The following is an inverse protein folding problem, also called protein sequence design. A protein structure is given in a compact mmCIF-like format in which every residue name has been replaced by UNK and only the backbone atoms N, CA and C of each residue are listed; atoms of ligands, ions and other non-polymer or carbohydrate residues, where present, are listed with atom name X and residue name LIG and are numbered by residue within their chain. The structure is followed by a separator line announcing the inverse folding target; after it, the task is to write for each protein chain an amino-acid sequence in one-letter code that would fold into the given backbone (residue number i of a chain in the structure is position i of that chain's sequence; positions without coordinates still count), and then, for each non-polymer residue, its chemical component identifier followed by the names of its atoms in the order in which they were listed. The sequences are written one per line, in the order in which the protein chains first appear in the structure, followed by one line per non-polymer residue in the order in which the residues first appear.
data_IF_034701465568
#
_entry.id   IF_034701465568
#
_cell.length_a   1.000
_cell.length_b   1.000
_cell.length_c   1.000
_cell.angle_alpha   90.00
_cell.angle_beta   90.00
_cell.angle_gamma   90.00
#
_symmetry.space_group_name_H-M   'P 1'
#
loop_
_entity.id
_entity.type
_entity.pdbx_description
1 polymer ?
#
# COMPACT_ATOMS: atom_id res chain seq x y z
N UNK A 1 25.31 -6.10 34.55
CA UNK A 1 24.35 -6.94 33.65
C UNK A 1 23.08 -6.05 33.55
N UNK A 2 22.92 -5.43 32.60
CA UNK A 2 21.61 -4.02 33.07
C UNK A 2 20.76 -4.90 31.89
N UNK A 3 20.00 -5.39 32.27
CA UNK A 3 18.71 -6.31 31.60
C UNK A 3 17.70 -4.62 30.90
N UNK A 4 17.98 -4.47 29.88
CA UNK A 4 17.44 -3.89 29.04
C UNK A 4 16.08 -4.81 28.92
N UNK A 5 14.89 -4.73 29.29
CA UNK A 5 13.66 -4.66 29.23
C UNK A 5 13.03 -4.00 28.26
N UNK A 6 12.88 -4.34 26.51
CA UNK A 6 12.44 -3.93 25.80
C UNK A 6 11.14 -3.93 25.88
N UNK A 7 10.52 -2.96 26.34
CA UNK A 7 9.15 -2.45 27.01
C UNK A 7 8.40 -2.53 25.68
N UNK A 8 8.08 -3.36 24.93
CA UNK A 8 7.02 -3.34 23.66
C UNK A 8 5.81 -2.93 23.50
N UNK A 9 5.48 -3.17 25.02
CA UNK A 9 3.31 -3.17 25.00
C UNK A 9 3.63 -2.09 26.33
N UNK A 10 4.16 -0.99 26.30
CA UNK A 10 3.40 -0.43 27.69
C UNK A 10 2.44 0.71 27.11
N UNK A 11 1.14 0.88 27.42
CA UNK A 11 1.19 2.37 26.80
C UNK A 11 0.06 3.08 27.78
N UNK A 12 1.00 4.05 27.62
CA UNK A 12 1.07 5.14 28.96
C UNK A 12 -0.55 5.71 28.91
N UNK A 13 -0.78 5.64 29.77
CA UNK A 13 -2.92 6.20 30.20
C UNK A 13 -2.58 7.59 30.82
N UNK A 14 -1.34 8.10 31.20
CA UNK A 14 -1.50 9.41 32.04
C UNK A 14 -2.42 10.49 31.90
N UNK A 15 -2.80 10.98 30.67
CA UNK A 15 -3.24 11.77 30.13
C UNK A 15 -4.88 11.05 29.33
N UNK A 16 -5.12 9.97 30.19
CA UNK A 16 -6.77 9.40 29.80
C UNK A 16 -7.60 10.17 30.04
N UNK A 17 -7.58 11.30 31.00
CA UNK A 17 -8.85 12.10 31.17
C UNK A 17 -8.93 13.32 30.63
N UNK A 18 -8.01 13.70 29.85
CA UNK A 18 -7.58 15.23 29.19
C UNK A 18 -8.44 15.32 27.81
N UNK A 19 -9.42 16.17 28.57
CA UNK A 19 -10.46 16.47 27.29
C UNK A 19 -9.55 17.14 26.04
N UNK A 20 -9.99 16.80 24.57
CA UNK A 20 -9.71 17.37 23.54
C UNK A 20 -10.52 17.17 22.63
N UNK A 21 -10.43 18.33 21.53
CA UNK A 21 -11.24 18.91 21.13
C UNK A 21 -11.11 18.25 19.19
N UNK A 22 -11.94 17.38 18.72
CA UNK A 22 -11.76 17.15 17.35
C UNK A 22 -12.06 18.22 15.80
N UNK A 23 -11.62 19.11 15.09
CA UNK A 23 -11.68 19.42 14.36
C UNK A 23 -11.52 18.93 12.96
N UNK A 24 -12.58 19.27 12.05
CA UNK A 24 -12.73 18.99 10.69
C UNK A 24 -12.57 20.03 9.67
N UNK A 25 -10.82 19.69 9.29
CA UNK A 25 -10.52 21.36 8.58
C UNK A 25 -11.03 21.07 7.28
N UNK A 26 -11.03 22.09 6.17
CA UNK A 26 -11.03 22.10 5.09
C UNK A 26 -9.64 21.84 4.48
N UNK A 27 -8.87 21.02 3.40
CA UNK A 27 -7.60 21.04 3.04
C UNK A 27 -6.62 22.22 2.92
N UNK A 28 -7.34 23.70 2.27
CA UNK A 28 -6.78 24.53 1.60
C UNK A 28 -6.27 25.27 3.46
N UNK A 29 -6.63 25.33 4.19
CA UNK A 29 -6.55 25.73 5.22
C UNK A 29 -5.53 24.97 6.11
N UNK A 30 -5.33 23.83 6.13
CA UNK A 30 -4.53 22.45 6.79
C UNK A 30 -3.55 23.16 5.79
N UNK A 31 -3.60 23.30 4.78
CA UNK A 31 -2.10 23.55 3.92
C UNK A 31 -1.72 24.76 3.94
N UNK A 32 -2.13 26.17 3.94
CA UNK A 32 -1.56 27.24 4.73
C UNK A 32 -0.96 27.11 6.02
N UNK A 33 -1.55 26.23 6.87
CA UNK A 33 -0.71 26.37 8.49
C UNK A 33 0.37 25.39 7.77
N UNK A 34 0.65 24.50 7.10
CA UNK A 34 1.96 23.38 7.00
C UNK A 34 3.17 24.46 6.63
N UNK A 35 2.45 25.45 5.43
CA UNK A 35 3.57 26.35 4.45
C UNK A 35 3.83 27.50 5.48
N UNK A 36 2.71 27.66 6.74
CA UNK A 36 3.42 28.87 7.53
C UNK A 36 4.93 28.19 9.04
N UNK A 37 3.93 27.28 8.84
CA UNK A 37 5.31 26.44 10.17
C UNK A 37 6.46 26.18 9.76
N UNK A 38 6.06 25.90 7.90
CA UNK A 38 7.60 25.81 7.51
C UNK A 38 8.54 26.93 7.07
N UNK A 39 7.79 28.21 7.13
CA UNK A 39 7.88 29.50 6.76
C UNK A 39 9.17 30.59 7.64
N UNK A 40 8.34 29.82 9.53
CA UNK A 40 8.98 30.51 10.11
C UNK A 40 9.57 30.14 11.44
N UNK A 41 10.29 30.08 11.23
CA UNK A 41 11.16 29.74 12.65
C UNK A 41 11.11 30.38 13.77
N UNK A 42 9.96 31.14 14.07
CA UNK A 42 8.97 31.67 15.28
C UNK A 42 8.01 30.98 15.01
N UNK A 43 7.25 30.67 16.30
CA UNK A 43 5.89 29.90 16.53
C UNK A 43 5.19 31.49 16.69
N UNK A 44 4.71 31.56 15.51
CA UNK A 44 3.00 32.89 14.68
C UNK A 44 2.44 32.13 15.18
N UNK A 45 1.45 32.84 15.51
CA UNK A 45 -0.57 32.63 15.91
C UNK A 45 -1.04 32.54 14.20
N UNK A 46 -1.15 30.99 14.18
CA UNK A 46 -1.74 30.44 12.80
C UNK A 46 -3.29 30.97 12.51
N UNK A 47 -3.84 30.78 13.57
CA UNK A 47 -5.18 31.24 13.27
C UNK A 47 -5.84 31.54 14.98
N UNK A 48 -7.08 32.25 15.03
CA UNK A 48 -7.59 32.79 16.40
C UNK A 48 -9.43 32.34 16.13
N UNK A 49 -9.43 31.31 17.63
CA UNK A 49 -10.82 30.73 18.06
C UNK A 49 -11.45 32.04 18.37
N UNK A 50 -13.00 32.22 18.34
CA UNK A 50 -13.69 33.05 18.62
C UNK A 50 -14.77 32.47 19.20
N UNK A 51 -15.22 32.91 21.06
CA UNK A 51 -16.34 32.08 20.92
C UNK A 51 -17.60 33.37 21.46
N UNK A 52 -18.47 33.51 20.73
CA UNK A 52 -19.36 34.61 21.23
C UNK A 52 -20.51 33.81 21.74
N UNK A 53 -21.21 34.39 22.49
CA UNK A 53 -22.16 34.40 23.55
C UNK A 53 -23.37 35.08 23.70
N UNK A 54 -24.63 35.27 23.22
CA UNK A 54 -25.80 35.81 23.74
C UNK A 54 -26.54 35.79 24.37
N UNK A 55 -26.31 36.53 25.59
CA UNK A 55 -26.61 36.19 26.97
C UNK A 55 -28.04 36.65 27.12
N UNK A 56 -28.86 37.43 26.13
CA UNK A 56 -30.42 36.80 26.33
C UNK A 56 -30.91 36.09 25.91
N UNK A 57 -30.24 34.95 25.34
CA UNK A 57 -30.95 33.27 25.14
C UNK A 57 -29.67 32.67 25.64
N UNK A 58 -29.61 32.67 27.22
CA UNK A 58 -28.73 31.73 27.61
C UNK A 58 -28.93 30.16 27.59
N UNK A 59 -30.42 29.50 27.45
CA UNK A 59 -30.98 28.24 27.42
C UNK A 59 -30.85 27.94 26.19
N UNK A 60 -30.64 28.36 24.61
CA UNK A 60 -30.72 28.03 23.20
C UNK A 60 -28.91 28.24 22.77
N UNK A 61 -28.90 26.74 22.56
CA UNK A 61 -27.37 26.10 22.19
C UNK A 61 -26.97 26.88 21.03
N UNK A 62 -28.03 27.93 20.60
CA UNK A 62 -27.79 28.40 19.39
C UNK A 62 -26.94 29.53 19.85
N UNK A 63 -26.93 30.10 21.15
CA UNK A 63 -26.15 31.39 21.70
C UNK A 63 -24.63 30.86 21.81
N UNK A 64 -24.08 30.22 21.38
CA UNK A 64 -22.74 29.63 21.39
C UNK A 64 -22.52 29.25 20.05
N UNK A 65 -21.49 30.56 19.97
CA UNK A 65 -21.12 30.46 18.10
C UNK A 65 -19.65 30.36 18.09
N UNK A 66 -19.18 29.32 17.70
CA UNK A 66 -17.78 29.14 17.56
C UNK A 66 -17.34 30.04 16.03
N UNK A 67 -16.40 30.78 16.34
CA UNK A 67 -15.68 31.10 14.23
C UNK A 67 -14.29 30.86 14.76
N UNK A 68 -13.84 30.85 13.84
CA UNK A 68 -11.97 30.97 13.78
C UNK A 68 -11.78 32.05 12.62
N UNK A 69 -10.87 32.79 13.05
CA UNK A 69 -10.26 33.76 12.04
C UNK A 69 -9.18 33.57 11.94
N UNK A 70 -8.59 33.43 10.45
CA UNK A 70 -7.23 32.93 10.15
C UNK A 70 -6.40 34.00 10.15
N UNK A 71 -5.27 33.45 10.53
CA UNK A 71 -4.00 34.75 10.54
C UNK A 71 -2.94 34.85 9.23
N UNK A 72 -2.80 36.14 8.58
CA UNK A 72 -1.96 35.63 7.41
C UNK A 72 -2.61 35.53 6.03
N UNK A 73 -4.20 35.99 6.11
CA UNK A 73 -5.02 35.93 5.12
C UNK A 73 -4.61 37.17 3.30
N UNK A 74 -3.46 37.55 3.70
CA UNK A 74 -3.31 38.67 2.79
C UNK A 74 -2.50 38.11 2.20
N UNK A 75 -2.29 37.16 1.83
CA UNK A 75 -1.73 36.13 0.52
C UNK A 75 -2.84 34.96 0.20
N UNK A 76 -3.69 35.84 -0.56
CA UNK A 76 -4.07 34.28 -1.70
C UNK A 76 -5.82 34.14 -1.28
N UNK A 77 -6.62 33.15 -2.26
CA UNK A 77 -8.33 33.25 -1.84
C UNK A 77 -8.68 32.12 -1.05
N UNK A 78 -7.87 32.90 0.19
CA UNK A 78 -8.48 31.92 1.62
C UNK A 78 -9.30 32.69 2.19
N UNK A 79 -10.72 32.24 2.37
CA UNK A 79 -11.57 32.85 3.39
C UNK A 79 -10.81 33.42 4.64
N UNK A 80 -11.46 34.20 5.14
CA UNK A 80 -10.46 35.47 6.76
C UNK A 80 -11.60 34.48 7.78
N UNK A 81 -12.91 34.25 7.68
CA UNK A 81 -13.19 33.75 8.51
C UNK A 81 -14.28 32.53 7.93
N UNK A 82 -14.01 31.24 8.86
CA UNK A 82 -14.82 30.28 8.73
C UNK A 82 -16.04 29.60 10.89
N UNK A 83 -16.78 29.46 10.28
CA UNK A 83 -17.84 28.73 11.08
C UNK A 83 -17.27 27.69 11.95
N UNK A 84 -17.53 27.35 13.03
CA UNK A 84 -16.96 25.98 13.59
C UNK A 84 -18.53 25.51 13.91
N UNK A 85 -18.97 24.46 13.21
CA UNK A 85 -20.51 23.67 13.85
C UNK A 85 -20.21 23.04 14.60
N UNK A 86 -20.66 22.74 15.80
CA UNK A 86 -20.46 21.48 17.12
C UNK A 86 -21.29 20.31 16.46
N UNK A 87 -21.04 19.26 16.29
CA UNK A 87 -21.92 18.04 16.35
C UNK A 87 -22.17 17.39 17.86
N UNK A 88 -23.49 17.40 17.54
CA UNK A 88 -24.09 17.13 18.99
C UNK A 88 -24.61 15.34 19.54
N UNK A 89 -24.11 14.51 18.38
CA UNK A 89 -24.44 13.37 18.52
C UNK A 89 -22.80 12.90 17.67
N UNK A 90 -21.77 12.17 18.30
CA UNK A 90 -20.70 11.20 17.81
C UNK A 90 -19.92 9.89 18.87
N UNK A 91 -19.71 9.31 18.06
CA UNK A 91 -19.01 7.89 18.68
C UNK A 91 -18.05 8.47 19.53
N UNK A 92 -17.80 8.16 21.07
CA UNK A 92 -16.52 8.32 21.83
C UNK A 92 -15.41 7.39 20.88
N UNK A 93 -14.58 9.22 21.07
CA UNK A 93 -13.44 8.54 20.84
C UNK A 93 -12.34 9.31 21.81
N UNK A 94 -10.75 8.05 21.48
CA UNK A 94 -9.58 8.48 22.41
C UNK A 94 -8.79 8.64 21.42
N UNK A 95 -7.82 9.40 21.81
CA UNK A 95 -6.36 9.72 20.78
C UNK A 95 -5.15 9.41 21.54
N UNK A 96 -4.67 8.93 20.46
CA UNK A 96 -3.30 8.11 20.57
C UNK A 96 -2.21 8.54 20.04
N UNK A 97 -0.91 8.56 20.52
CA UNK A 97 0.31 9.40 19.85
C UNK A 97 1.33 8.32 20.13
N UNK A 98 2.02 7.74 18.95
CA UNK A 98 2.79 7.34 18.55
C UNK A 98 4.41 7.80 18.25
N UNK A 99 5.40 7.59 19.88
CA UNK A 99 6.46 8.28 19.01
C UNK A 99 7.58 7.79 17.92
N UNK A 100 8.24 8.17 17.47
CA UNK A 100 9.51 7.33 16.54
C UNK A 100 10.40 6.12 16.90
N UNK A 101 9.97 6.28 18.34
CA UNK A 101 10.69 5.02 18.98
C UNK A 101 9.75 3.88 18.94
N UNK A 102 8.00 4.02 18.56
CA UNK A 102 7.28 2.76 19.05
C UNK A 102 6.62 2.89 20.52
N UNK A 103 7.12 4.02 21.03
CA UNK A 103 6.11 4.53 22.13
C UNK A 103 4.76 4.95 22.13
N UNK A 104 3.91 4.29 22.72
CA UNK A 104 2.14 4.42 22.29
C UNK A 104 1.49 5.12 23.70
N UNK A 105 1.24 5.94 23.35
CA UNK A 105 0.56 7.18 24.82
C UNK A 105 -1.05 7.01 24.31
N UNK A 106 -1.31 7.41 25.45
CA UNK A 106 -3.11 7.69 25.46
C UNK A 106 -3.37 9.24 25.70
N UNK A 107 -3.52 10.04 24.47
CA UNK A 107 -3.53 11.88 24.70
C UNK A 107 -4.49 12.52 25.73
N UNK A 108 -5.46 11.33 25.05
CA UNK A 108 -6.99 12.17 25.63
C UNK A 108 -8.45 11.71 25.34
N UNK A 109 -9.53 12.08 25.33
CA UNK A 109 -10.77 11.55 25.09
C UNK A 109 -11.30 13.02 24.15
N UNK A 110 -12.00 12.69 23.28
CA UNK A 110 -12.77 13.77 22.26
C UNK A 110 -13.99 13.87 22.97
N UNK A 111 -14.38 15.56 23.73
CA UNK A 111 -15.28 16.07 24.34
C UNK A 111 -16.31 17.14 23.36
N UNK A 112 -15.20 18.00 22.45
CA UNK A 112 -16.10 18.42 21.18
C UNK A 112 -15.73 18.08 19.48
N UNK A 113 -16.66 18.12 18.59
CA UNK A 113 -15.85 17.54 17.30
C UNK A 113 -16.68 18.89 16.67
N UNK A 114 -15.99 19.61 16.15
CA UNK A 114 -16.35 20.45 15.28
C UNK A 114 -15.98 20.65 13.35
N UNK A 115 -17.06 21.20 12.63
CA UNK A 115 -16.92 21.25 11.28
C UNK A 115 -16.52 22.22 10.86
N UNK A 116 -15.60 22.78 10.92
CA UNK A 116 -14.99 24.23 10.29
C UNK A 116 -15.39 24.21 8.61
N UNK A 117 -16.74 25.35 8.55
CA UNK A 117 -17.23 25.72 7.06
C UNK A 117 -16.62 27.22 6.87
N UNK A 118 -16.92 27.44 5.32
CA UNK A 118 -16.44 28.85 5.45
C UNK A 118 -17.55 29.96 6.04
N UNK A 119 -16.74 31.00 6.44
CA UNK A 119 -18.32 32.01 6.33
C UNK A 119 -19.11 32.50 5.60
N UNK A 120 -20.03 33.26 5.89
CA UNK A 120 -21.03 33.49 4.46
C UNK A 120 -20.44 34.97 3.91
N UNK A 121 -19.89 35.16 4.70
CA UNK A 121 -19.51 36.67 4.03
C UNK A 121 -18.39 36.18 3.00
N UNK A 122 -18.05 35.19 3.26
CA UNK A 122 -16.52 34.94 1.73
C UNK A 122 -17.22 33.83 1.18
N UNK A 123 -18.41 33.92 0.96
CA UNK A 123 -18.88 32.44 0.11
C UNK A 123 -18.25 32.35 -1.47
N UNK A 124 -18.11 33.95 -1.97
CA UNK A 124 -17.53 34.18 -3.47
C UNK A 124 -16.09 33.61 -3.64
N UNK A 125 -15.24 33.72 -2.62
CA UNK A 125 -13.99 33.48 -2.89
C UNK A 125 -13.62 32.15 -3.11
N UNK A 126 -14.48 31.64 -1.97
CA UNK A 126 -14.41 29.93 -1.62
C UNK A 126 -15.18 29.53 -2.97
N UNK A 127 -16.11 29.77 -3.75
CA UNK A 127 -16.89 29.11 -4.46
C UNK A 127 -16.01 29.28 -5.93
N UNK A 128 -15.27 30.35 -6.17
CA UNK A 128 -13.88 30.58 -7.03
C UNK A 128 -13.24 29.13 -6.85
N UNK A 129 -12.53 29.54 -6.03
CA UNK A 129 -11.58 28.64 -5.34
C UNK A 129 -12.67 26.91 -5.37
N UNK A 130 -13.36 26.70 -5.45
CA UNK A 130 -13.77 25.15 -5.63
C UNK A 130 -14.15 25.06 -7.45
N UNK A 131 -14.52 26.02 -7.73
CA UNK A 131 -14.70 25.93 -9.55
C UNK A 131 -12.96 25.48 -9.87
N UNK A 132 -11.98 25.80 -9.26
CA UNK A 132 -10.65 26.15 -9.82
C UNK A 132 -10.44 24.89 -9.61
N UNK A 133 -10.35 24.18 -8.19
CA UNK A 133 -10.42 22.49 -8.19
C UNK A 133 -11.03 21.89 -9.42
N UNK A 134 -12.30 21.92 -9.14
CA UNK A 134 -12.97 21.01 -10.41
C UNK A 134 -11.84 21.31 -11.48
N UNK A 135 -12.03 22.86 -12.11
CA UNK A 135 -11.10 22.38 -13.49
C UNK A 135 -9.80 21.96 -13.34
N UNK A 136 -8.85 22.42 -12.79
CA UNK A 136 -7.57 21.44 -12.37
C UNK A 136 -7.76 19.94 -12.70
N UNK A 137 -9.10 19.66 -11.85
CA UNK A 137 -8.85 17.89 -11.52
C UNK A 137 -9.38 17.36 -12.81
N UNK A 138 -10.13 18.47 -14.34
CA UNK A 138 -10.43 17.95 -15.18
C UNK A 138 -9.65 18.13 -16.51
N UNK A 139 -8.35 18.60 -16.18
CA UNK A 139 -7.44 18.41 -17.38
C UNK A 139 -6.83 17.16 -16.72
N UNK A 140 -6.65 16.48 -18.10
CA UNK A 140 -6.59 15.33 -18.69
C UNK A 140 -5.29 15.38 -18.56
N UNK A 141 -4.60 14.89 -17.40
CA UNK A 141 -2.59 14.66 -17.98
C UNK A 141 -2.43 13.43 -18.97
N UNK A 142 -3.37 12.36 -19.15
CA UNK A 142 -3.14 11.80 -20.29
C UNK A 142 -3.77 12.29 -21.26
N UNK A 143 -2.81 11.78 -22.44
CA UNK A 143 -3.18 12.12 -24.05
C UNK A 143 -3.36 11.21 -24.39
N UNK A 144 -5.11 10.75 -25.22
CA UNK A 144 -5.60 9.80 -25.95
C UNK A 144 -4.73 9.80 -27.57
N UNK A 145 -3.80 8.89 -27.54
CA UNK A 145 -3.30 9.32 -29.12
C UNK A 145 -4.31 8.08 -29.51
N UNK A 146 -5.42 8.78 -30.97
CA UNK A 146 -6.35 7.82 -31.96
C UNK A 146 -4.70 7.70 -32.94
N UNK A 147 -4.96 6.27 -33.02
CA UNK A 147 -4.09 5.65 -33.81
C UNK A 147 -5.43 5.51 -35.14
N UNK A 148 -5.02 6.72 -35.86
CA UNK A 148 -5.62 7.53 -37.05
C UNK A 148 -5.41 5.99 -38.30
N UNK A 149 -4.50 5.19 -38.27
CA UNK A 149 -3.90 4.07 -39.45
C UNK A 149 -4.35 3.03 -39.59
N UNK A 150 -5.88 2.87 -39.49
CA UNK A 150 -6.58 2.12 -39.37
C UNK A 150 -6.41 0.44 -40.54
N UNK A 151 -4.97 0.75 -41.07
CA UNK A 151 -4.39 0.18 -42.16
C UNK A 151 -4.32 -1.63 -42.04
N UNK A 152 -4.36 -2.16 -40.77
CA UNK A 152 -4.41 -3.48 -40.16
C UNK A 152 -3.17 -3.73 -39.87
N UNK A 153 -1.84 -3.06 -39.87
CA UNK A 153 -0.62 -3.18 -39.63
C UNK A 153 -0.44 -3.63 -38.02
N UNK A 154 -0.79 -2.82 -37.50
CA UNK A 154 -0.59 -2.92 -35.51
C UNK A 154 -1.64 -3.85 -35.81
N UNK A 155 -2.56 -4.34 -35.80
CA UNK A 155 -3.81 -5.89 -35.65
C UNK A 155 -3.94 -6.82 -35.81
N UNK A 156 -2.21 -6.74 -36.63
CA UNK A 156 -1.86 -8.68 -36.94
C UNK A 156 -0.90 -8.52 -35.75
N UNK A 157 -1.00 -9.81 -35.26
CA UNK A 157 0.43 -10.38 -34.21
C UNK A 157 1.45 -10.13 -34.92
N UNK A 158 2.14 -9.50 -34.83
CA UNK A 158 3.71 -9.35 -35.46
C UNK A 158 4.17 -10.72 -36.31
N UNK A 159 4.49 -11.17 -37.40
CA UNK A 159 5.01 -12.55 -38.15
C UNK A 159 6.24 -12.98 -37.17
N UNK A 160 6.27 -13.75 -36.67
CA UNK A 160 7.82 -14.34 -35.97
C UNK A 160 8.38 -13.80 -34.49
N UNK A 161 6.75 -13.48 -33.28
CA UNK A 161 6.95 -13.18 -31.84
C UNK A 161 5.81 -14.31 -31.23
N UNK A 162 5.53 -15.37 -31.84
CA UNK A 162 4.36 -16.24 -31.27
C UNK A 162 5.60 -17.43 -29.99
N UNK A 163 5.93 -16.57 -29.10
CA UNK A 163 7.10 -17.59 -28.28
C UNK A 163 8.08 -16.67 -26.98
N UNK A 164 8.14 -15.42 -27.33
CA UNK A 164 8.98 -14.99 -26.59
C UNK A 164 8.30 -13.50 -25.48
N UNK A 165 7.00 -13.74 -24.62
CA UNK A 165 6.63 -12.85 -23.71
C UNK A 165 6.49 -14.10 -22.30
N UNK A 166 7.89 -14.76 -21.78
CA UNK A 166 8.04 -14.93 -20.82
C UNK A 166 8.34 -13.58 -19.90
N UNK A 167 7.88 -12.91 -19.49
CA UNK A 167 8.63 -11.53 -18.88
C UNK A 167 9.12 -12.22 -17.31
N UNK A 168 9.72 -12.44 -17.52
CA UNK A 168 10.51 -13.27 -15.68
C UNK A 168 11.93 -12.61 -16.30
N UNK A 169 12.51 -11.58 -15.35
CA UNK A 169 13.91 -10.88 -14.99
C UNK A 169 15.04 -11.91 -14.64
N UNK A 170 16.04 -11.72 -15.20
CA UNK A 170 17.33 -11.76 -14.72
C UNK A 170 18.55 -12.79 -16.05
N UNK A 171 19.79 -12.25 -15.96
CA UNK A 171 20.61 -12.88 -16.12
C UNK A 171 20.91 -13.77 -17.59
N UNK A 172 22.12 -13.39 -17.95
CA UNK A 172 23.27 -13.39 -18.70
C UNK A 172 23.35 -15.07 -18.73
N UNK A 173 23.03 -15.60 -20.21
CA UNK A 173 23.75 -16.00 -20.63
C UNK A 173 23.63 -16.85 -22.08
N UNK A 174 25.32 -16.07 -22.95
CA UNK A 174 24.68 -16.91 -24.15
C UNK A 174 24.77 -18.63 -24.40
N UNK A 175 23.68 -19.21 -24.96
CA UNK A 175 23.71 -20.65 -25.78
C UNK A 175 22.65 -20.87 -26.43
N UNK A 176 23.26 -20.76 -27.97
CA UNK A 176 22.50 -21.27 -29.21
C UNK A 176 21.45 -22.54 -28.89
N UNK A 177 20.19 -22.30 -29.26
CA UNK A 177 19.28 -23.74 -28.73
C UNK A 177 19.50 -24.84 -30.41
N UNK A 178 20.51 -25.70 -29.67
CA UNK A 178 20.70 -27.09 -30.52
C UNK A 178 19.37 -27.48 -29.69
N UNK A 179 18.80 -28.14 -31.16
CA UNK A 179 17.71 -28.96 -31.44
C UNK A 179 17.83 -30.54 -30.49
N UNK A 180 17.36 -30.89 -29.63
CA UNK A 180 17.27 -32.00 -29.04
C UNK A 180 16.10 -32.60 -30.29
N UNK A 181 16.97 -34.49 -30.29
CA UNK A 181 16.53 -34.98 -31.52
C UNK A 181 14.99 -35.65 -30.23
N UNK A 182 14.02 -35.58 -30.61
CA UNK A 182 12.99 -36.95 -29.91
C UNK A 182 13.74 -38.30 -30.40
N UNK A 183 14.07 -38.69 -29.84
CA UNK A 183 14.78 -40.40 -29.69
C UNK A 183 13.66 -41.35 -29.19
N UNK A 184 13.12 -41.75 -29.89
CA UNK A 184 11.66 -42.56 -29.03
C UNK A 184 12.73 -44.04 -28.91
N UNK A 185 12.93 -43.97 -27.08
CA UNK A 185 13.63 -44.55 -26.42
C UNK A 185 13.07 -46.26 -25.99
N UNK A 186 13.88 -46.91 -26.72
CA UNK A 186 13.91 -48.10 -26.82
C UNK A 186 14.18 -49.35 -25.91
N UNK A 187 13.14 -49.73 -25.29
CA UNK A 187 13.06 -50.64 -24.20
C UNK A 187 14.51 -51.82 -23.87
N UNK A 188 15.47 -51.45 -23.35
CA UNK A 188 16.77 -52.04 -22.42
C UNK A 188 16.19 -53.65 -21.92
N UNK A 189 17.11 -54.35 -22.30
CA UNK A 189 16.81 -55.76 -21.74
C UNK A 189 17.07 -55.64 -20.06
N UNK A 190 16.19 -56.25 -19.34
CA UNK A 190 16.40 -56.83 -17.46
C UNK A 190 17.38 -56.57 -17.07
N UNK A 191 18.25 -57.76 -17.37
CA UNK A 191 19.77 -57.64 -16.87
C UNK A 191 20.77 -56.30 -17.24
N UNK A 192 20.41 -56.05 -18.08
CA UNK A 192 21.69 -54.53 -18.13
C UNK A 192 20.86 -53.31 -17.26
N UNK A 193 19.97 -53.17 -17.08
CA UNK A 193 18.84 -52.09 -16.47
C UNK A 193 19.41 -52.39 -14.87
N UNK A 194 19.68 -53.57 -14.49
CA UNK A 194 20.11 -53.62 -12.88
C UNK A 194 21.52 -53.24 -12.61
N UNK A 195 22.30 -53.68 -13.51
CA UNK A 195 23.68 -53.57 -13.51
C UNK A 195 23.97 -52.04 -13.13
N UNK A 196 23.21 -51.30 -14.35
CA UNK A 196 23.19 -49.74 -14.23
C UNK A 196 22.90 -49.42 -13.23
N UNK A 197 21.56 -50.14 -12.53
CA UNK A 197 21.11 -49.21 -11.53
C UNK A 197 21.60 -49.89 -9.90
N UNK A 198 22.55 -50.82 -10.25
CA UNK A 198 23.66 -50.89 -9.11
C UNK A 198 24.93 -50.32 -8.35
N UNK A 199 25.75 -49.74 -10.08
CA UNK A 199 26.06 -48.80 -10.25
C UNK A 199 25.58 -47.14 -9.84
N UNK A 200 24.85 -47.11 -10.00
CA UNK A 200 23.72 -45.90 -9.69
C UNK A 200 24.20 -45.59 -8.26
N UNK A 201 23.47 -46.70 -7.63
CA UNK A 201 23.43 -46.41 -6.36
C UNK A 201 24.54 -46.42 -5.50
N UNK A 202 25.53 -47.19 -5.76
CA UNK A 202 26.94 -47.19 -5.32
C UNK A 202 27.39 -46.22 -5.32
N UNK A 203 26.97 -45.16 -6.28
CA UNK A 203 27.68 -43.65 -5.98
C UNK A 203 27.06 -42.73 -5.56
N UNK A 204 25.82 -42.66 -5.30
CA UNK A 204 24.66 -42.30 -4.00
C UNK A 204 23.25 -43.12 -3.84
N UNK A 205 23.35 -42.95 -2.26
CA UNK A 205 22.01 -44.27 -1.92
C UNK A 205 20.50 -43.37 -1.99
N UNK A 206 20.77 -41.83 -2.77
CA UNK A 206 19.45 -41.09 -2.72
C UNK A 206 19.57 -41.02 -4.12
N UNK A 207 18.01 -41.44 -5.29
CA UNK A 207 18.17 -40.60 -6.43
C UNK A 207 16.78 -39.89 -6.29
N UNK A 208 16.56 -38.98 -6.88
CA UNK A 208 15.55 -38.34 -7.67
C UNK A 208 15.01 -39.08 -9.01
N UNK A 209 13.52 -39.77 -8.78
CA UNK A 209 13.17 -40.28 -10.49
C UNK A 209 13.55 -39.80 -11.66
N UNK A 210 13.32 -38.41 -11.27
CA UNK A 210 13.81 -37.65 -12.90
C UNK A 210 15.07 -37.90 -13.24
N UNK A 211 16.17 -37.92 -12.04
CA UNK A 211 17.53 -38.41 -12.63
C UNK A 211 17.72 -39.91 -13.04
N UNK A 212 16.73 -40.82 -12.48
CA UNK A 212 16.92 -42.36 -12.89
C UNK A 212 16.53 -42.40 -14.27
N UNK A 213 15.33 -41.68 -14.55
CA UNK A 213 14.56 -41.79 -16.24
C UNK A 213 15.96 -40.98 -16.91
N UNK A 214 16.67 -40.03 -16.79
CA UNK A 214 18.07 -39.66 -17.84
C UNK A 214 18.80 -40.38 -17.61
N UNK A 215 19.40 -41.01 -17.00
CA UNK A 215 20.60 -41.70 -16.75
C UNK A 215 20.48 -42.89 -17.09
N UNK A 216 19.41 -43.79 -16.62
CA UNK A 216 18.82 -45.02 -17.39
C UNK A 216 18.48 -44.74 -19.07
N UNK A 217 17.77 -44.09 -19.01
CA UNK A 217 17.15 -43.42 -20.46
C UNK A 217 15.35 -44.41 -21.20
N UNK A 218 15.49 -44.83 -19.73
CA UNK A 218 14.26 -45.69 -20.18
C UNK A 218 13.03 -44.80 -19.32
N UNK A 219 11.39 -45.10 -19.69
CA UNK A 219 10.49 -44.29 -18.94
C UNK A 219 10.15 -44.78 -17.56
N UNK A 220 10.09 -43.59 -16.85
CA UNK A 220 9.25 -43.76 -15.24
C UNK A 220 8.38 -45.19 -15.20
N UNK A 221 7.96 -45.12 -16.12
CA UNK A 221 6.96 -46.20 -16.15
C UNK A 221 7.32 -47.70 -15.96
N UNK A 222 8.26 -47.86 -16.74
CA UNK A 222 8.76 -49.28 -16.65
C UNK A 222 9.85 -49.13 -16.05
N UNK A 223 10.50 -48.29 -15.55
CA UNK A 223 11.61 -48.01 -14.47
C UNK A 223 11.17 -48.24 -12.83
N UNK A 224 9.51 -47.49 -12.18
CA UNK A 224 8.94 -47.68 -11.04
C UNK A 224 9.10 -49.45 -11.13
N UNK A 225 7.92 -50.46 -11.42
CA UNK A 225 7.74 -52.00 -11.21
C UNK A 225 9.26 -52.59 -10.66
N UNK A 226 10.50 -51.87 -11.56
CA UNK A 226 11.71 -52.50 -11.27
C UNK A 226 12.44 -52.33 -10.10
N UNK A 227 12.25 -50.14 -9.64
CA UNK A 227 13.02 -49.99 -8.68
C UNK A 227 11.96 -50.85 -7.43
N UNK A 228 10.74 -51.03 -7.15
CA UNK A 228 9.78 -51.60 -6.28
C UNK A 228 10.06 -53.06 -6.18
N UNK A 229 10.27 -53.72 -7.47
CA UNK A 229 10.42 -55.50 -7.10
C UNK A 229 12.14 -55.41 -6.80
N UNK A 230 13.12 -54.94 -7.05
CA UNK A 230 14.85 -55.07 -6.79
C UNK A 230 15.18 -54.07 -5.74
N UNK A 231 15.10 -53.25 -5.48
CA UNK A 231 15.39 -52.50 -4.34
C UNK A 231 14.01 -52.45 -3.68
N UNK A 232 13.88 -53.16 -2.18
CA UNK A 232 13.24 -52.95 -1.14
C UNK A 232 13.48 -51.70 0.05
N UNK A 233 13.29 -50.67 -0.84
CA UNK A 233 13.61 -49.49 -0.29
C UNK A 233 12.05 -48.48 -0.38
N UNK A 234 11.59 -48.13 0.38
CA UNK A 234 10.19 -46.49 0.85
C UNK A 234 10.50 -46.02 -0.28
N UNK A 235 9.48 -45.45 -1.25
CA UNK A 235 8.99 -43.92 -1.50
C UNK A 235 8.72 -43.28 -0.49
N UNK A 236 9.23 -42.52 0.10
CA UNK A 236 9.36 -41.50 0.96
C UNK A 236 8.34 -40.52 -0.10
N UNK A 237 7.37 -40.16 0.12
CA UNK A 237 6.14 -38.88 -0.08
C UNK A 237 6.21 -37.85 0.54
#
# INVERSE_FOLDING_TARGET
MDEDHSNSGFLETGKADRSVWLMKCPVVVAKSWKSQTASSSDSQPVAKVVLSLDPRKPDDPSSMQFTMEMAGSEIGNIPKSYALNMFKDFVPMSVFSETTQGRVAMEGKVEHKFDMKPHEQNLEEYGRLCRERTNKSMIKNRQIQVIDNDRGVHMRPMPGMVGLISSNTKEKKKTTPVKQPEMKRTRRDRGELEDIMFKLFERQPNWALKQLVQETDQPAVSLLPYILSSCHVYLFV
#
